data_IF_344322894690
#
_entry.id   IF_344322894690
#
_cell.length_a   1.000
_cell.length_b   1.000
_cell.length_c   1.000
_cell.angle_alpha   90.00
_cell.angle_beta   90.00
_cell.angle_gamma   90.00
#
_symmetry.space_group_name_H-M   'P 1'
#
loop_
_entity.id
_entity.type
_entity.pdbx_description
1 polymer ?
#
# COMPACT_ATOMS: atom_id res chain seq x y z
N UNK A 1 8.57 -5.85 -24.17
CA UNK A 1 8.80 -4.70 -24.19
C UNK A 1 9.40 -3.69 -22.94
N UNK A 2 10.57 -3.16 -22.73
CA UNK A 2 10.97 -2.66 -21.38
C UNK A 2 10.37 -0.91 -21.43
N UNK A 3 9.64 -0.45 -20.57
CA UNK A 3 9.14 0.40 -20.68
C UNK A 3 10.37 1.31 -19.37
N UNK A 4 9.85 2.86 -20.32
CA UNK A 4 11.02 3.55 -19.67
C UNK A 4 10.13 4.08 -19.00
N UNK A 5 10.89 4.81 -17.74
CA UNK A 5 10.23 5.15 -16.19
C UNK A 5 10.29 6.65 -16.26
N UNK A 6 11.14 7.15 -16.85
CA UNK A 6 11.35 8.81 -17.35
C UNK A 6 10.59 9.52 -18.27
N UNK A 7 9.83 8.71 -18.96
CA UNK A 7 8.80 9.35 -20.09
C UNK A 7 7.75 9.27 -19.30
N UNK A 8 7.06 8.10 -18.26
CA UNK A 8 5.81 8.27 -17.88
C UNK A 8 5.27 9.11 -16.72
N UNK A 9 4.21 9.44 -17.20
CA UNK A 9 3.54 10.37 -16.51
C UNK A 9 3.62 9.85 -14.73
N UNK A 10 2.53 11.49 -14.02
CA UNK A 10 2.09 10.92 -12.51
C UNK A 10 1.68 9.66 -12.50
N UNK A 11 0.47 9.52 -13.44
CA UNK A 11 -0.29 8.83 -12.94
C UNK A 11 -0.24 7.66 -13.74
N UNK A 12 0.74 7.56 -14.92
CA UNK A 12 0.89 6.03 -15.15
C UNK A 12 1.69 5.24 -14.26
N UNK A 13 2.53 6.07 -13.48
CA UNK A 13 3.28 5.35 -12.46
C UNK A 13 2.48 5.13 -11.38
N UNK A 14 1.65 6.14 -11.09
CA UNK A 14 1.09 5.78 -9.98
C UNK A 14 -0.30 4.23 -10.20
N UNK A 15 -0.43 3.97 -11.92
CA UNK A 15 -1.37 3.01 -11.63
C UNK A 15 -0.75 2.20 -12.02
N UNK A 16 0.56 1.83 -12.92
CA UNK A 16 1.38 0.84 -12.30
C UNK A 16 1.53 0.23 -10.72
N UNK A 17 1.98 1.23 -9.98
CA UNK A 17 2.24 0.83 -8.40
C UNK A 17 0.75 -0.07 -8.30
N UNK A 18 -0.30 0.84 -8.53
CA UNK A 18 -1.89 0.42 -8.25
C UNK A 18 -1.71 -1.13 -8.75
N UNK A 19 -1.02 -1.05 -9.38
CA UNK A 19 -1.82 -2.44 -10.47
C UNK A 19 -1.28 -3.88 -9.57
N UNK A 20 -0.19 -3.73 -9.04
CA UNK A 20 0.51 -4.52 -8.28
C UNK A 20 -0.19 -4.36 -7.18
N UNK A 21 0.01 -3.08 -6.47
CA UNK A 21 -0.71 -3.28 -4.60
C UNK A 21 -2.50 -3.95 -5.00
N UNK A 22 -2.95 -4.30 -5.93
CA UNK A 22 -4.29 -4.92 -6.46
C UNK A 22 -4.03 -5.97 -6.21
N UNK A 23 -2.98 -6.72 -7.23
CA UNK A 23 -2.84 -8.28 -6.80
C UNK A 23 -2.18 -8.56 -5.99
N UNK A 24 -1.70 -7.91 -5.31
CA UNK A 24 -1.31 -8.13 -3.39
C UNK A 24 -2.35 -8.16 -2.81
N UNK A 25 -3.36 -7.75 -2.94
CA UNK A 25 -4.84 -7.41 -2.02
C UNK A 25 -5.45 -8.84 -2.87
N UNK A 26 -5.31 -9.30 -3.65
CA UNK A 26 -6.40 -10.34 -4.18
C UNK A 26 -5.79 -11.63 -3.72
N UNK A 27 -4.35 -11.91 -3.95
CA UNK A 27 -3.59 -12.62 -2.94
C UNK A 27 -4.10 -12.88 -1.54
N UNK A 28 -3.74 -11.99 -0.95
CA UNK A 28 -4.36 -11.98 0.68
C UNK A 28 -5.07 -12.40 0.82
N UNK A 29 -6.48 -11.34 -0.02
CA UNK A 29 -7.93 -12.24 0.22
C UNK A 29 -7.96 -13.86 0.10
N UNK A 30 -7.12 -14.01 -1.29
CA UNK A 30 -7.15 -15.80 -1.18
C UNK A 30 -6.81 -16.34 -0.47
N UNK A 31 -5.59 -15.88 0.02
CA UNK A 31 -4.86 -16.70 1.41
C UNK A 31 -5.84 -16.46 2.84
N UNK A 32 -6.27 -15.44 2.82
CA UNK A 32 -7.08 -15.86 3.99
C UNK A 32 -8.66 -16.24 3.89
N UNK A 33 -9.08 -16.74 2.50
CA UNK A 33 -9.79 -17.94 2.32
C UNK A 33 -10.22 -19.27 1.95
N UNK A 34 -8.54 -19.45 2.14
CA UNK A 34 -8.15 -20.84 1.45
C UNK A 34 -7.22 -21.17 2.75
N UNK A 35 -6.34 -20.52 4.11
CA UNK A 35 -5.57 -21.16 5.17
C UNK A 35 -6.46 -20.73 6.35
N UNK A 36 -5.71 -21.41 6.99
CA UNK A 36 -5.82 -21.63 8.59
C UNK A 36 -5.74 -19.80 9.16
N UNK A 37 -5.07 -19.36 8.97
CA UNK A 37 -4.32 -18.35 9.08
C UNK A 37 -5.11 -16.38 8.99
N UNK A 38 -5.53 -15.70 9.65
CA UNK A 38 -5.76 -14.41 9.47
C UNK A 38 -4.77 -13.83 8.92
N UNK A 39 -5.52 -12.97 8.05
CA UNK A 39 -4.26 -11.83 7.13
C UNK A 39 -4.64 -10.22 7.46
N UNK A 40 -4.00 -9.71 7.53
CA UNK A 40 -3.71 -8.47 8.03
C UNK A 40 -3.24 -7.81 6.81
N UNK A 41 -3.66 -6.93 6.27
CA UNK A 41 -3.31 -6.01 4.74
C UNK A 41 -3.29 -4.39 5.09
N UNK A 42 -1.57 -3.62 4.80
CA UNK A 42 -2.09 -2.20 5.17
C UNK A 42 -1.40 -2.20 3.89
N UNK A 43 -1.76 -1.14 2.88
CA UNK A 43 -0.90 -0.98 1.78
C UNK A 43 -1.14 0.34 1.07
N UNK A 44 -0.19 1.25 1.15
CA UNK A 44 -0.16 2.14 0.91
C UNK A 44 0.63 2.94 -0.22
N UNK A 45 0.54 3.50 -1.67
CA UNK A 45 1.42 4.08 -2.21
C UNK A 45 1.35 5.22 -2.85
N UNK A 46 2.17 6.50 -2.81
CA UNK A 46 2.05 7.57 -3.47
C UNK A 46 3.63 8.21 -4.21
N UNK A 47 2.64 8.25 -5.27
CA UNK A 47 3.82 9.28 -6.39
C UNK A 47 3.48 10.61 -6.25
N UNK A 48 4.80 11.70 -6.29
CA UNK A 48 4.34 13.48 -5.91
C UNK A 48 6.02 13.70 -6.84
N UNK A 49 5.04 14.78 -7.47
CA UNK A 49 5.68 15.51 -8.37
C UNK A 49 5.14 17.22 -8.30
N UNK A 50 6.15 17.59 -7.66
CA UNK A 50 6.10 19.19 -7.21
C UNK A 50 5.45 19.40 -6.08
N UNK A 51 4.20 19.86 -5.75
CA UNK A 51 3.47 19.92 -4.85
C UNK A 51 1.63 18.83 -4.98
N UNK A 52 2.00 17.97 -5.96
CA UNK A 52 1.52 17.51 -6.28
C UNK A 52 1.40 15.66 -5.55
N UNK A 53 0.11 15.02 -5.26
CA UNK A 53 0.84 13.54 -4.55
C UNK A 53 -0.73 12.72 -5.17
N UNK A 54 -0.46 12.00 -5.93
CA UNK A 54 -1.04 10.78 -6.18
C UNK A 54 -1.22 9.75 -5.81
N UNK A 55 -2.27 8.94 -5.18
CA UNK A 55 -1.80 8.00 -3.98
C UNK A 55 -3.04 6.65 -4.36
N UNK A 56 -2.90 6.13 -3.78
CA UNK A 56 -3.75 5.16 -3.47
C UNK A 56 -3.83 3.93 -2.29
N UNK A 57 -4.62 3.24 -1.91
CA UNK A 57 -4.23 2.39 -0.76
C UNK A 57 -5.14 1.14 -0.46
N UNK A 58 -4.91 0.08 0.29
CA UNK A 58 -5.74 -1.07 -0.12
C UNK A 58 -6.06 -1.56 1.83
N UNK A 59 -6.70 -2.30 2.35
CA UNK A 59 -6.35 -2.65 3.75
C UNK A 59 -7.63 -4.01 3.79
N UNK A 60 -7.39 -4.75 4.28
CA UNK A 60 -7.69 -6.11 4.46
C UNK A 60 -7.64 -5.87 6.35
N UNK A 61 -8.61 -6.04 7.11
CA UNK A 61 -8.93 -6.78 8.14
C UNK A 61 -9.16 -5.16 9.42
N UNK A 62 -9.75 -5.62 10.37
CA UNK A 62 -10.43 -4.37 11.29
C UNK A 62 -9.70 -3.43 11.58
N UNK A 63 -10.54 -2.46 12.34
CA UNK A 63 -9.62 -1.35 12.11
C UNK A 63 -8.66 -1.41 13.58
N UNK A 64 -9.28 -1.92 14.49
CA UNK A 64 -8.17 -2.64 15.83
C UNK A 64 -7.35 -2.96 15.46
N UNK A 65 -7.32 -4.19 14.66
CA UNK A 65 -6.03 -5.42 13.73
C UNK A 65 -4.96 -4.46 13.24
N UNK A 66 -5.71 -3.96 12.77
CA UNK A 66 -4.62 -2.98 11.56
C UNK A 66 -3.99 -1.70 12.50
N UNK A 67 -4.65 -0.93 13.33
CA UNK A 67 -4.01 -0.28 14.02
C UNK A 67 -2.95 -0.78 15.18
N UNK A 68 -3.13 -1.98 15.63
CA UNK A 68 -1.95 -3.17 16.30
C UNK A 68 -0.79 -3.61 15.19
N UNK A 69 -1.50 -3.56 14.01
CA UNK A 69 -0.35 -4.38 13.07
C UNK A 69 0.33 -2.71 12.64
N UNK A 70 0.01 -1.79 12.78
CA UNK A 70 1.34 -0.68 12.34
C UNK A 70 1.38 0.29 13.64
N UNK A 71 1.14 0.20 14.66
CA UNK A 71 1.47 0.38 16.12
C UNK A 71 2.93 -0.53 16.71
N UNK A 72 2.65 -1.63 15.89
CA UNK A 72 4.21 -2.49 15.79
C UNK A 72 5.19 -2.55 14.81
N UNK A 73 4.76 -1.66 13.99
CA UNK A 73 5.96 -1.17 13.16
C UNK A 73 6.39 -0.06 12.79
N UNK A 74 8.18 -0.20 13.46
CA UNK A 74 8.74 0.92 13.42
C UNK A 74 8.90 2.06 12.99
N UNK A 75 8.81 1.75 11.32
CA UNK A 75 8.83 2.78 9.97
C UNK A 75 7.30 3.80 10.41
N UNK A 76 6.37 3.02 11.04
CA UNK A 76 5.01 3.42 11.41
C UNK A 76 5.37 4.95 12.38
N UNK A 77 5.86 4.23 13.28
CA UNK A 77 5.84 5.09 14.46
C UNK A 77 7.24 5.95 14.37
N UNK A 78 8.10 5.79 13.20
CA UNK A 78 8.78 6.83 13.19
C UNK A 78 8.16 8.09 12.35
N UNK A 79 7.38 7.82 11.13
CA UNK A 79 6.98 8.61 10.52
C UNK A 79 5.73 9.68 11.31
N UNK A 80 4.81 8.82 12.09
CA UNK A 80 3.87 9.59 13.10
C UNK A 80 4.62 10.08 14.18
N UNK A 81 5.92 9.79 14.37
CA UNK A 81 6.38 11.17 15.40
C UNK A 81 6.61 12.14 14.46
N UNK A 82 7.39 12.48 13.56
CA UNK A 82 7.46 13.88 12.77
C UNK A 82 6.35 14.48 12.62
N UNK A 83 5.15 13.89 12.61
CA UNK A 83 3.50 14.52 12.21
C UNK A 83 3.21 15.06 13.77
N UNK A 84 3.76 14.48 14.63
CA UNK A 84 3.83 15.17 15.59
C UNK A 84 4.45 16.52 16.68
#
# INVERSE_FOLDING_TARGET
MTKNYKDMTQDEIKDLLSEKSGELYELAKEIKGESKFDILLFSSIGVIDGDYLAGSSSVIGHTFDLASLLDSTKSYKDIVNVLQ
#
